data_IF_795139107782
#
_entry.id   IF_795139107782
#
_cell.length_a   1.000
_cell.length_b   1.000
_cell.length_c   1.000
_cell.angle_alpha   90.00
_cell.angle_beta   90.00
_cell.angle_gamma   90.00
#
_symmetry.space_group_name_H-M   'P 1'
#
loop_
_entity.id
_entity.type
_entity.pdbx_description
1 polymer ?
#
# COMPACT_ATOMS: atom_id res chain seq x y z
N UNK A 1 -25.36 -11.15 -18.70
CA UNK A 1 -24.18 -10.03 -18.74
C UNK A 1 -24.68 -8.96 -17.55
N UNK A 2 -26.08 -8.67 -16.89
CA UNK A 2 -26.19 -7.63 -16.14
C UNK A 2 -26.26 -7.98 -15.00
N UNK A 3 -25.88 -9.30 -14.31
CA UNK A 3 -26.12 -9.60 -12.90
C UNK A 3 -24.06 -9.29 -12.76
N UNK A 4 -23.08 -8.91 -13.41
CA UNK A 4 -21.83 -8.76 -13.33
C UNK A 4 -21.90 -7.34 -13.15
N UNK A 5 -22.73 -6.13 -13.48
CA UNK A 5 -22.32 -5.12 -13.49
C UNK A 5 -22.25 -4.29 -12.57
N UNK A 6 -23.29 -4.83 -11.40
CA UNK A 6 -23.14 -4.34 -9.76
C UNK A 6 -21.92 -4.91 -8.98
N UNK A 7 -21.56 -5.94 -9.18
CA UNK A 7 -20.26 -6.24 -8.29
C UNK A 7 -18.79 -5.92 -9.52
N UNK A 8 -19.13 -5.62 -11.19
CA UNK A 8 -17.82 -4.80 -11.54
C UNK A 8 -17.72 -3.42 -10.74
N UNK A 9 -18.63 -2.49 -10.75
CA UNK A 9 -18.66 -1.34 -10.37
C UNK A 9 -18.15 -1.18 -8.94
N UNK A 10 -19.02 -2.39 -7.91
CA UNK A 10 -18.51 -2.27 -6.15
C UNK A 10 -16.77 -3.30 -6.74
N UNK A 11 -16.34 -3.16 -7.47
CA UNK A 11 -15.26 -3.70 -7.40
C UNK A 11 -13.78 -2.80 -7.76
N UNK A 12 -14.52 -2.51 -9.04
CA UNK A 12 -13.80 -0.96 -9.62
C UNK A 12 -13.42 0.64 -9.37
N UNK A 13 -14.75 0.74 -8.35
CA UNK A 13 -15.22 1.88 -7.96
C UNK A 13 -14.20 2.52 -6.75
N UNK A 14 -13.13 1.74 -6.22
CA UNK A 14 -12.14 2.56 -5.73
C UNK A 14 -11.11 3.54 -6.92
N UNK A 15 -11.09 3.21 -7.85
CA UNK A 15 -10.29 3.72 -8.61
C UNK A 15 -10.66 4.85 -9.49
N UNK A 16 -11.90 5.18 -9.31
CA UNK A 16 -12.79 6.08 -9.69
C UNK A 16 -12.92 7.22 -8.57
N UNK A 17 -12.57 6.91 -7.17
CA UNK A 17 -12.76 7.83 -6.10
C UNK A 17 -12.21 8.87 -5.77
N UNK A 18 -11.87 9.92 -5.97
CA UNK A 18 -11.32 10.94 -6.38
C UNK A 18 -10.32 11.45 -5.16
N UNK A 19 -9.03 11.81 -5.71
CA UNK A 19 -7.63 12.00 -4.40
C UNK A 19 -7.66 13.86 -4.64
N UNK A 20 -7.05 14.35 -3.16
CA UNK A 20 -6.83 15.45 -3.45
C UNK A 20 -5.24 15.75 -4.38
N UNK A 21 -5.18 16.54 -5.03
CA UNK A 21 -3.61 16.74 -5.84
C UNK A 21 -2.45 16.34 -4.97
N UNK A 22 -2.69 17.15 -3.39
CA UNK A 22 -1.86 16.24 -2.93
C UNK A 22 -1.08 15.51 -2.32
N UNK A 23 -2.27 14.53 -2.13
CA UNK A 23 -1.80 13.03 -2.30
C UNK A 23 -1.35 12.35 -2.89
N UNK A 24 -2.15 12.68 -4.51
CA UNK A 24 -1.43 12.21 -5.83
C UNK A 24 0.43 12.55 -5.75
N UNK A 25 0.34 13.98 -5.52
CA UNK A 25 1.88 13.95 -5.45
C UNK A 25 2.80 13.61 -4.41
N UNK A 26 1.88 13.56 -3.18
CA UNK A 26 2.37 12.38 -2.11
C UNK A 26 3.02 11.08 -2.98
N UNK A 27 2.18 10.51 -3.15
CA UNK A 27 1.98 9.10 -3.70
C UNK A 27 2.87 9.19 -4.76
N UNK A 28 3.43 9.65 -5.91
CA UNK A 28 4.36 10.01 -6.85
C UNK A 28 5.30 9.99 -6.11
N UNK A 29 5.76 10.72 -5.21
CA UNK A 29 6.98 11.18 -4.45
C UNK A 29 7.59 9.71 -3.97
N UNK A 30 6.40 9.24 -3.33
CA UNK A 30 6.96 7.86 -2.27
C UNK A 30 7.20 6.97 -3.41
N UNK A 31 6.33 6.92 -4.45
CA UNK A 31 6.28 5.61 -5.93
C UNK A 31 7.89 5.80 -6.55
N UNK A 32 7.99 7.26 -6.57
CA UNK A 32 9.39 7.46 -7.11
C UNK A 32 10.88 6.86 -6.22
N UNK A 33 10.23 7.30 -4.57
CA UNK A 33 11.74 7.20 -3.83
C UNK A 33 11.45 5.54 -3.42
N UNK A 34 10.48 4.72 -3.69
CA UNK A 34 10.82 3.48 -3.81
C UNK A 34 11.43 2.69 -4.57
N UNK A 35 11.26 3.69 -5.80
CA UNK A 35 11.82 2.82 -6.88
C UNK A 35 13.41 2.20 -6.09
N UNK A 36 13.96 3.21 -5.17
CA UNK A 36 15.54 3.29 -5.08
C UNK A 36 16.11 2.74 -3.93
N UNK A 37 14.69 3.32 -2.78
CA UNK A 37 14.62 3.27 -0.91
C UNK A 37 13.43 3.54 -0.81
N UNK A 38 13.18 2.18 0.31
CA UNK A 38 11.83 1.89 1.17
C UNK A 38 11.86 3.04 2.29
N UNK A 39 11.08 4.31 2.03
CA UNK A 39 10.84 5.18 2.61
C UNK A 39 9.33 5.39 3.14
N UNK A 40 8.78 5.44 4.30
CA UNK A 40 7.53 5.42 4.83
C UNK A 40 7.08 7.13 5.12
N UNK A 41 6.57 8.08 4.88
CA UNK A 41 5.81 9.28 5.12
C UNK A 41 4.79 9.06 5.09
N UNK A 42 3.62 9.90 5.80
CA UNK A 42 2.17 10.34 6.14
C UNK A 42 1.78 11.02 5.34
N UNK A 43 2.86 12.21 5.46
CA UNK A 43 2.73 13.39 4.80
C UNK A 43 3.99 13.95 3.58
N UNK A 44 3.53 15.18 2.96
CA UNK A 44 4.55 15.77 1.96
C UNK A 44 5.67 16.46 2.92
N UNK A 45 6.00 16.15 3.58
CA UNK A 45 7.63 16.51 4.59
C UNK A 45 8.76 16.64 3.95
N UNK A 46 9.57 17.68 4.41
CA UNK A 46 10.86 18.59 3.90
C UNK A 46 12.28 17.10 3.29
N UNK A 47 11.89 16.09 4.10
CA UNK A 47 13.18 15.27 3.99
C UNK A 47 12.43 14.07 2.48
N UNK A 48 11.32 14.22 2.19
CA UNK A 48 10.91 13.42 1.57
C UNK A 48 10.37 14.48 0.23
N UNK A 49 10.21 15.52 0.39
CA UNK A 49 10.29 16.61 -0.99
C UNK A 49 12.36 16.56 -1.59
N UNK A 50 12.79 16.55 -0.38
CA UNK A 50 14.02 16.30 -0.70
C UNK A 50 15.07 15.87 -1.59
N UNK A 51 14.48 14.31 -0.92
CA UNK A 51 14.96 12.92 -1.44
C UNK A 51 14.23 13.30 -2.87
N UNK A 52 12.83 13.07 -2.99
CA UNK A 52 12.15 12.89 -4.55
C UNK A 52 12.89 13.86 -5.59
N UNK A 53 13.50 15.46 -5.03
CA UNK A 53 14.26 16.40 -5.80
C UNK A 53 15.53 15.70 -6.34
N UNK A 54 16.05 14.71 -5.18
CA UNK A 54 17.84 14.30 -5.79
C UNK A 54 17.28 12.95 -6.77
N UNK A 55 16.56 12.39 -6.66
CA UNK A 55 16.17 11.17 -7.49
C UNK A 55 15.97 11.95 -8.71
N UNK A 56 15.17 12.77 -8.68
CA UNK A 56 14.36 13.23 -9.90
C UNK A 56 15.65 13.58 -10.88
N UNK A 57 16.56 14.47 -10.09
CA UNK A 57 17.58 15.47 -10.91
C UNK A 57 18.49 13.72 -11.31
N UNK A 58 18.73 12.71 -10.79
CA UNK A 58 19.75 11.40 -11.07
C UNK A 58 18.79 11.05 -11.76
N UNK A 59 17.62 11.00 -12.26
CA UNK A 59 16.80 10.46 -13.28
C UNK A 59 16.87 11.14 -14.76
N UNK A 60 16.69 12.19 -14.37
CA UNK A 60 16.59 13.69 -15.32
C UNK A 60 18.10 13.71 -16.29
N UNK A 61 19.15 13.35 -15.17
CA UNK A 61 20.56 13.60 -15.82
C UNK A 61 20.72 12.01 -16.90
N UNK A 62 20.17 10.97 -16.25
CA UNK A 62 20.51 9.47 -16.81
C UNK A 62 19.61 9.67 -18.14
N UNK A 63 18.87 10.09 -17.87
CA UNK A 63 17.57 10.29 -19.47
C UNK A 63 18.53 11.15 -20.49
N UNK A 64 18.76 12.16 -19.89
CA UNK A 64 19.38 13.10 -20.74
C UNK A 64 20.94 12.71 -21.71
N UNK A 65 21.30 12.05 -20.32
CA UNK A 65 22.87 11.14 -21.05
C UNK A 65 22.58 10.26 -21.64
N UNK A 66 21.63 9.38 -21.87
CA UNK A 66 21.58 8.47 -22.51
C UNK A 66 20.37 8.88 -24.01
N UNK A 67 20.32 10.25 -24.38
CA UNK A 67 19.50 10.52 -25.32
C UNK A 67 20.55 11.24 -26.28
N UNK A 68 21.96 11.60 -25.61
CA UNK A 68 23.23 11.88 -26.74
C UNK A 68 24.27 10.75 -27.08
N UNK A 69 23.65 9.45 -26.80
CA UNK A 69 25.04 8.74 -26.95
C UNK A 69 24.13 6.84 -27.92
N UNK A 70 23.07 6.85 -27.18
CA UNK A 70 22.26 5.37 -27.84
C UNK A 70 20.95 5.31 -28.84
N UNK A 71 20.70 5.58 -29.94
CA UNK A 71 19.52 5.87 -30.79
C UNK A 71 18.70 4.65 -30.14
N UNK A 72 18.84 3.43 -30.05
CA UNK A 72 18.48 2.49 -30.55
C UNK A 72 17.82 2.01 -28.79
N UNK A 73 18.88 1.76 -27.67
CA UNK A 73 18.43 1.61 -26.75
C UNK A 73 17.70 2.57 -25.66
N UNK A 74 17.46 4.26 -26.54
CA UNK A 74 17.02 5.11 -25.95
C UNK A 74 15.40 5.08 -26.15
N UNK A 75 15.43 4.46 -27.39
CA UNK A 75 13.50 4.25 -27.85
C UNK A 75 12.63 3.08 -27.06
N UNK A 76 14.17 2.12 -26.43
CA UNK A 76 13.27 1.04 -26.06
C UNK A 76 12.83 1.50 -24.28
N UNK A 77 13.70 2.20 -24.02
CA UNK A 77 13.68 3.12 -22.33
C UNK A 77 12.52 3.79 -22.44
N UNK A 78 12.46 4.68 -23.35
CA UNK A 78 11.44 5.37 -23.31
C UNK A 78 10.07 5.08 -23.42
N UNK A 79 10.09 3.76 -24.36
CA UNK A 79 8.46 3.02 -24.45
C UNK A 79 8.58 2.63 -22.69
N UNK A 80 9.33 2.10 -22.19
CA UNK A 80 9.43 1.69 -21.06
C UNK A 80 8.33 2.31 -20.15
N UNK A 81 9.35 3.35 -19.68
CA UNK A 81 8.98 4.51 -19.09
C UNK A 81 7.74 5.26 -19.55
N UNK A 82 7.67 6.07 -20.93
CA UNK A 82 6.46 6.34 -21.30
C UNK A 82 5.35 6.03 -21.95
N UNK A 83 5.07 5.01 -22.55
CA UNK A 83 3.66 4.17 -22.34
C UNK A 83 2.79 3.64 -20.70
N UNK A 84 3.71 3.83 -19.67
CA UNK A 84 3.22 3.63 -18.45
C UNK A 84 2.73 4.88 -18.01
N UNK A 85 3.70 5.77 -17.88
CA UNK A 85 3.20 7.46 -17.36
C UNK A 85 2.25 7.62 -18.26
N UNK A 86 1.89 7.76 -19.44
CA UNK A 86 0.95 8.20 -20.33
C UNK A 86 -0.40 7.41 -20.22
N UNK A 87 -0.56 6.25 -19.77
CA UNK A 87 -1.47 5.08 -19.50
C UNK A 87 -1.80 5.36 -18.31
N UNK A 88 -1.36 5.76 -17.05
CA UNK A 88 -1.67 5.61 -15.85
C UNK A 88 -2.03 7.40 -15.52
N UNK A 89 -0.68 8.00 -15.55
CA UNK A 89 -0.47 9.75 -15.20
C UNK A 89 -1.99 10.31 -15.83
N UNK A 90 -1.75 10.26 -17.14
CA UNK A 90 -2.47 11.21 -18.11
C UNK A 90 -4.19 11.83 -17.75
N UNK A 91 -5.04 10.00 -17.51
CA UNK A 91 -5.83 9.84 -17.13
C UNK A 91 -6.18 10.26 -15.89
N UNK A 92 -5.58 10.10 -14.72
CA UNK A 92 -5.63 10.89 -13.71
C UNK A 92 -5.63 12.16 -13.12
N UNK A 93 -4.57 12.93 -13.87
CA UNK A 93 -4.48 14.42 -13.86
C UNK A 93 -5.62 14.95 -14.73
N UNK A 94 -6.41 14.35 -15.60
CA UNK A 94 -7.86 14.93 -16.30
C UNK A 94 -8.72 14.26 -15.48
N UNK A 95 -9.36 13.65 -14.62
CA UNK A 95 -10.34 12.90 -14.09
C UNK A 95 -9.77 13.25 -12.66
N UNK A 96 -9.11 13.47 -11.81
CA UNK A 96 -8.47 13.33 -10.32
C UNK A 96 -8.91 11.84 -9.98
N UNK A 97 -8.47 10.85 -10.98
CA UNK A 97 -8.35 9.62 -10.45
C UNK A 97 -6.99 9.17 -9.61
N UNK A 98 -7.30 8.08 -9.03
CA UNK A 98 -5.78 7.25 -7.88
C UNK A 98 -5.17 6.40 -8.28
N UNK A 99 -5.47 6.01 -9.91
CA UNK A 99 -4.94 4.42 -10.56
C UNK A 99 -3.25 5.11 -10.37
N UNK A 100 -2.85 6.08 -10.87
CA UNK A 100 -1.41 6.53 -10.96
C UNK A 100 -0.73 6.51 -9.80
N UNK A 101 -1.39 6.63 -8.33
CA UNK A 101 -1.22 6.59 -6.74
C UNK A 101 -0.54 4.88 -6.75
N UNK A 102 -1.09 4.20 -7.26
CA UNK A 102 -0.74 2.80 -7.18
C UNK A 102 0.48 2.30 -7.87
N UNK A 103 1.63 1.97 -7.12
CA UNK A 103 3.11 1.82 -7.03
C UNK A 103 3.09 0.59 -8.72
N UNK A 104 2.70 -0.33 -7.93
CA UNK A 104 2.46 -1.26 -9.15
C UNK A 104 2.11 -1.66 -10.41
N UNK A 105 1.69 -0.98 -10.85
CA UNK A 105 1.19 -0.25 -12.31
C UNK A 105 2.33 0.51 -12.78
N UNK A 106 3.52 0.50 -11.97
CA UNK A 106 4.75 1.40 -12.50
C UNK A 106 5.93 0.61 -12.53
N UNK A 107 5.74 -0.50 -12.44
CA UNK A 107 7.03 -1.88 -12.21
C UNK A 107 7.59 -1.88 -13.49
N UNK A 108 6.64 -1.32 -14.79
CA UNK A 108 7.53 -1.66 -15.98
C UNK A 108 8.70 -0.33 -16.27
N UNK A 109 8.01 0.55 -15.69
CA UNK A 109 8.68 2.31 -15.83
C UNK A 109 9.65 1.90 -14.70
N UNK A 110 9.76 1.24 -13.43
CA UNK A 110 10.57 1.45 -12.38
C UNK A 110 12.10 0.77 -13.35
N UNK A 111 12.11 -0.41 -13.91
CA UNK A 111 12.75 -1.18 -14.93
C UNK A 111 13.28 -0.17 -15.83
N UNK A 112 12.73 0.79 -16.28
CA UNK A 112 12.90 1.78 -17.79
C UNK A 112 14.21 2.65 -16.42
N UNK A 113 14.22 2.76 -15.59
CA UNK A 113 14.43 3.53 -14.62
C UNK A 113 15.76 3.23 -14.50
N UNK A 114 15.96 2.21 -13.57
CA UNK A 114 17.00 1.78 -13.19
C UNK A 114 17.52 1.07 -14.17
N UNK A 115 17.63 0.79 -15.31
CA UNK A 115 18.61 1.03 -16.78
C UNK A 115 19.20 1.80 -16.77
N UNK A 116 18.08 2.93 -16.92
CA UNK A 116 18.83 4.28 -17.52
C UNK A 116 19.89 4.81 -16.51
N UNK A 117 19.56 4.86 -15.07
CA UNK A 117 20.74 4.96 -14.38
C UNK A 117 21.81 3.95 -14.23
N UNK A 118 21.68 2.88 -14.01
CA UNK A 118 22.62 2.24 -14.28
C UNK A 118 23.50 2.78 -15.50
N UNK A 119 23.29 2.48 -16.77
CA UNK A 119 24.12 3.25 -17.84
C UNK A 119 24.48 4.46 -17.61
N UNK A 120 23.76 5.25 -17.12
CA UNK A 120 25.06 6.65 -16.03
C UNK A 120 25.42 6.08 -15.92
N UNK A 121 25.29 5.65 -14.32
CA UNK A 121 26.93 5.44 -13.49
C UNK A 121 27.89 5.04 -14.09
N UNK A 122 27.62 3.92 -14.72
CA UNK A 122 28.51 3.00 -15.32
C UNK A 122 29.33 3.56 -16.32
N UNK A 123 28.54 4.27 -17.48
CA UNK A 123 29.21 5.33 -18.05
C UNK A 123 30.02 6.36 -17.64
N UNK A 124 30.00 7.15 -16.63
CA UNK A 124 30.33 7.93 -15.72
C UNK A 124 32.09 7.65 -15.15
N UNK A 125 31.73 6.03 -14.54
CA UNK A 125 32.47 5.24 -13.96
C UNK A 125 34.20 5.10 -14.77
N UNK A 126 33.07 4.11 -16.24
CA UNK A 126 34.01 3.63 -16.39
C UNK A 126 34.87 4.68 -17.77
N UNK A 127 34.09 5.45 -18.23
CA UNK A 127 34.47 6.25 -19.80
C UNK A 127 35.17 7.29 -18.78
N UNK A 128 34.95 7.95 -17.92
CA UNK A 128 35.54 9.42 -17.56
C UNK A 128 36.72 9.37 -17.16
N UNK A 129 38.08 8.59 -17.49
CA UNK A 129 38.88 8.41 -16.51
C UNK A 129 39.98 9.50 -16.25
N UNK A 130 39.71 10.84 -16.80
CA UNK A 130 40.68 11.76 -17.04
C UNK A 130 40.09 13.07 -15.80
N UNK A 131 39.00 12.85 -15.36
CA UNK A 131 38.55 14.06 -14.33
C UNK A 131 38.66 13.09 -12.88
N UNK A 132 39.52 12.75 -12.20
CA UNK A 132 39.84 12.23 -10.95
C UNK A 132 38.47 12.33 -10.00
N UNK A 133 38.00 13.97 -9.95
CA UNK A 133 37.37 14.42 -8.76
C UNK A 133 35.91 13.90 -9.64
N UNK A 134 35.89 13.93 -10.50
CA UNK A 134 34.00 13.68 -10.88
C UNK A 134 33.83 12.29 -11.16
N UNK A 135 35.45 11.19 -11.48
CA UNK A 135 35.08 9.79 -11.28
C UNK A 135 34.59 9.36 -9.89
N UNK A 136 35.77 10.40 -8.87
CA UNK A 136 35.48 9.69 -7.12
C UNK A 136 33.71 10.40 -7.02
N UNK A 137 33.30 11.38 -7.29
CA UNK A 137 32.30 11.54 -7.20
C UNK A 137 30.90 10.51 -7.72
N UNK A 138 31.02 10.22 -8.82
CA UNK A 138 30.35 9.32 -9.70
C UNK A 138 29.93 8.01 -8.63
N UNK A 139 31.29 7.14 -7.98
CA UNK A 139 31.48 6.27 -7.53
C UNK A 139 30.81 6.23 -6.13
N UNK A 140 30.94 7.26 -5.36
CA UNK A 140 30.36 7.59 -4.16
C UNK A 140 28.71 7.89 -4.36
N UNK A 141 28.74 8.26 -5.37
CA UNK A 141 26.71 8.58 -5.51
C UNK A 141 26.59 6.88 -5.85
N UNK A 142 27.47 5.95 -6.58
CA UNK A 142 26.91 4.92 -6.69
C UNK A 142 27.09 3.75 -5.58
N UNK A 143 27.87 4.26 -4.86
CA UNK A 143 28.10 3.14 -3.60
C UNK A 143 27.13 3.75 -2.26
N UNK A 144 26.49 5.12 -2.33
CA UNK A 144 25.73 5.56 -1.58
C UNK A 144 24.20 5.05 -2.44
N UNK A 145 24.29 5.07 -2.96
CA UNK A 145 22.73 4.72 -3.43
C UNK A 145 22.29 3.24 -3.47
N UNK A 146 23.70 1.90 -3.61
CA UNK A 146 23.45 0.97 -3.57
C UNK A 146 23.51 0.43 -2.31
N UNK A 147 23.94 1.07 -1.74
CA UNK A 147 24.08 0.69 -0.24
C UNK A 147 22.78 1.49 0.45
N UNK A 148 21.97 2.33 -0.03
CA UNK A 148 21.12 2.74 0.90
C UNK A 148 20.16 1.92 0.22
N UNK A 149 19.99 1.32 -1.02
CA UNK A 149 18.52 0.27 -1.58
C UNK A 149 19.07 -0.72 -0.59
N UNK A 150 19.89 -1.11 -0.48
CA UNK A 150 20.17 -2.54 0.10
C UNK A 150 20.20 -2.50 1.65
N UNK A 151 20.45 -1.78 2.45
CA UNK A 151 19.99 -1.54 3.58
C UNK A 151 18.50 -1.65 4.00
N UNK A 152 18.02 -0.41 2.89
CA UNK A 152 16.39 -0.26 3.22
C UNK A 152 15.53 -1.69 3.03
N UNK A 153 16.19 -2.58 2.05
CA UNK A 153 15.41 -4.10 1.69
C UNK A 153 15.90 -4.68 2.87
N UNK A 154 17.07 -4.48 3.64
CA UNK A 154 17.08 -5.22 5.14
C UNK A 154 16.18 -4.95 5.55
N UNK A 155 16.22 -3.35 6.13
CA UNK A 155 15.00 -3.45 7.55
C UNK A 155 14.05 -3.48 6.73
N UNK A 156 13.28 -3.25 5.45
CA UNK A 156 12.33 -3.68 5.23
C UNK A 156 11.80 -5.47 5.19
N UNK A 157 12.59 -6.38 4.99
CA UNK A 157 12.50 -8.03 5.61
C UNK A 157 12.42 -8.03 7.03
N UNK A 158 12.71 -7.30 7.91
CA UNK A 158 12.59 -7.46 9.39
C UNK A 158 11.24 -6.94 9.92
N UNK A 159 10.31 -5.66 8.73
CA UNK A 159 9.36 -5.58 9.42
C UNK A 159 7.61 -6.60 9.28
N UNK A 160 7.46 -6.66 10.34
CA UNK A 160 6.04 -7.20 10.52
C UNK A 160 4.97 -6.89 9.59
N UNK A 161 5.28 -5.72 8.81
CA UNK A 161 4.20 -5.91 8.15
C UNK A 161 4.98 -4.42 6.86
N UNK A 162 4.72 -4.66 5.72
CA UNK A 162 4.65 -3.77 4.89
C UNK A 162 4.49 -2.57 4.17
N UNK A 163 4.79 -1.40 4.41
CA UNK A 163 4.30 -0.81 4.49
C UNK A 163 3.29 0.56 5.33
N UNK A 164 3.25 -0.08 6.50
CA UNK A 164 1.77 0.08 7.63
C UNK A 164 0.42 -0.08 7.28
N UNK A 165 0.08 -0.47 5.88
CA UNK A 165 -1.03 -0.83 5.57
C UNK A 165 -2.14 -1.82 6.39
N UNK A 166 -1.22 -2.57 6.69
CA UNK A 166 -1.80 -4.04 7.96
C UNK A 166 -1.18 -4.08 9.25
N UNK A 167 -0.79 -2.92 9.72
CA UNK A 167 -0.34 -2.53 10.91
C UNK A 167 -1.57 -2.97 11.69
N UNK A 168 -2.54 -2.66 11.77
CA UNK A 168 -3.85 -2.44 12.25
C UNK A 168 -4.21 -4.20 12.21
N UNK A 169 -4.13 -4.83 11.36
CA UNK A 169 -4.38 -5.89 11.42
C UNK A 169 -3.96 -6.61 12.28
N UNK A 170 -2.49 -6.81 12.76
CA UNK A 170 -1.66 -7.16 13.20
C UNK A 170 -2.10 -6.79 14.85
N UNK A 171 -1.97 -5.87 15.05
CA UNK A 171 -2.91 -5.42 16.52
C UNK A 171 -4.27 -5.95 16.50
N UNK A 172 -5.45 -6.10 16.29
CA UNK A 172 -6.76 -6.42 16.34
C UNK A 172 -6.40 -7.86 16.30
N UNK A 173 -5.25 -8.81 15.87
CA UNK A 173 -5.31 -10.09 15.53
C UNK A 173 -4.40 -10.45 16.65
N UNK A 174 -3.32 -9.43 17.49
CA UNK A 174 -2.63 -10.07 18.57
C UNK A 174 -3.73 -10.08 19.48
N UNK A 175 -4.71 -9.34 19.52
CA UNK A 175 -5.77 -9.01 20.72
C UNK A 175 -6.82 -10.31 20.38
N UNK A 176 -7.16 -10.66 19.46
CA UNK A 176 -8.35 -12.04 19.32
C UNK A 176 -7.19 -13.08 19.41
N UNK A 177 -5.98 -13.02 19.80
CA UNK A 177 -5.32 -14.66 19.15
C UNK A 177 -4.73 -14.75 21.39
N UNK A 178 -5.21 -13.81 21.98
CA UNK A 178 -5.21 -13.99 23.32
C UNK A 178 -6.01 -14.22 23.86
N UNK A 179 -7.29 -14.94 23.57
CA UNK A 179 -8.37 -15.19 23.52
C UNK A 179 -8.00 -16.69 23.32
N UNK A 180 -8.40 -17.71 24.35
CA UNK A 180 -8.66 -19.18 24.21
C UNK A 180 -9.06 -19.92 23.07
N UNK A 181 -10.65 -20.09 22.82
CA UNK A 181 -11.37 -20.01 21.86
C UNK A 181 -12.66 -18.79 21.55
N UNK A 182 -11.51 -17.76 20.52
CA UNK A 182 -12.49 -16.85 20.45
C UNK A 182 -13.49 -17.02 19.22
N UNK A 183 -14.47 -16.24 18.90
CA UNK A 183 -15.46 -16.11 17.68
C UNK A 183 -15.56 -14.77 17.31
N UNK A 184 -15.39 -13.98 15.84
CA UNK A 184 -14.71 -13.32 15.45
C UNK A 184 -16.37 -13.15 13.92
N UNK A 185 -17.59 -12.18 15.12
CA UNK A 185 -17.93 -11.55 13.70
C UNK A 185 -18.20 -10.90 13.07
N UNK A 186 -18.57 -10.67 12.10
CA UNK A 186 -18.12 -9.77 10.36
C UNK A 186 -18.89 -9.85 9.70
N UNK A 187 -19.28 -8.50 8.97
CA UNK A 187 -20.48 -8.29 7.67
C UNK A 187 -19.23 -7.56 6.68
N UNK A 188 -17.75 -7.48 6.86
CA UNK A 188 -17.09 -6.61 5.84
C UNK A 188 -17.13 -8.01 4.87
N UNK A 189 -16.88 -7.57 3.49
CA UNK A 189 -16.76 -8.32 2.40
C UNK A 189 -15.10 -9.57 2.59
N UNK A 190 -16.01 -10.56 2.35
CA UNK A 190 -14.74 -11.56 1.99
C UNK A 190 -13.37 -10.71 1.73
N UNK A 191 -12.98 -10.21 1.49
CA UNK A 191 -11.21 -9.33 1.00
C UNK A 191 -10.97 -8.95 1.43
N UNK A 192 -11.79 -7.60 2.88
CA UNK A 192 -11.35 -7.30 3.68
C UNK A 192 -11.15 -7.90 5.29
N UNK A 193 -12.03 -8.82 5.11
CA UNK A 193 -11.62 -10.39 6.28
C UNK A 193 -10.26 -11.13 6.24
N UNK A 194 -9.91 -11.45 4.90
CA UNK A 194 -8.83 -12.17 4.82
C UNK A 194 -7.61 -11.87 5.17
N UNK A 195 -7.44 -10.76 5.18
CA UNK A 195 -6.20 -10.22 5.71
C UNK A 195 -5.42 -10.86 7.13
N UNK A 196 -6.55 -10.35 8.08
CA UNK A 196 -6.51 -11.20 9.36
C UNK A 196 -6.74 -12.59 9.49
N UNK A 197 -7.61 -13.17 8.46
CA UNK A 197 -7.82 -14.51 8.94
C UNK A 197 -6.72 -15.55 8.99
N UNK A 198 -5.77 -15.33 7.78
CA UNK A 198 -4.71 -16.20 7.82
C UNK A 198 -3.99 -15.84 8.73
N UNK A 199 -3.66 -14.85 9.93
CA UNK A 199 -3.15 -14.74 11.00
C UNK A 199 -3.77 -15.09 12.46
N UNK A 200 -5.31 -15.61 12.13
CA UNK A 200 -5.80 -15.95 13.82
C UNK A 200 -5.28 -17.17 13.78
N UNK A 201 -5.85 -17.70 14.90
CA UNK A 201 -5.36 -19.01 15.24
C UNK A 201 -5.85 -20.22 15.07
N UNK A 202 -5.53 -21.13 14.65
CA UNK A 202 -6.26 -22.38 14.16
C UNK A 202 -8.11 -22.68 14.99
N UNK A 203 -7.83 -22.68 16.43
CA UNK A 203 -9.04 -22.04 17.43
C UNK A 203 -10.23 -21.32 17.53
N UNK A 204 -9.73 -20.55 16.95
CA UNK A 204 -10.27 -19.16 16.14
C UNK A 204 -11.71 -19.14 15.42
N UNK A 205 -13.01 -19.30 15.21
CA UNK A 205 -13.88 -19.49 14.64
C UNK A 205 -14.43 -17.78 13.88
N UNK A 206 -14.89 -18.02 12.90
CA UNK A 206 -15.22 -16.52 12.08
C UNK A 206 -17.04 -16.93 11.51
N UNK A 207 -17.44 -16.13 12.01
CA UNK A 207 -19.00 -15.87 11.88
C UNK A 207 -19.13 -14.65 10.85
N UNK A 208 -19.22 -14.91 9.57
CA UNK A 208 -19.07 -14.12 8.38
C UNK A 208 -20.34 -14.06 7.83
N UNK A 209 -20.92 -12.80 8.14
CA UNK A 209 -22.15 -12.44 7.55
C UNK A 209 -22.56 -11.69 6.50
N UNK A 210 -23.35 -11.84 5.27
CA UNK A 210 -23.63 -10.98 4.13
C UNK A 210 -24.72 -10.32 4.43
N UNK A 211 -25.47 -9.22 3.68
CA UNK A 211 -26.33 -8.09 3.65
C UNK A 211 -27.53 -9.02 4.29
N UNK A 212 -27.92 -10.18 3.44
CA UNK A 212 -28.75 -11.04 3.74
C UNK A 212 -29.36 -11.40 4.69
N UNK A 213 -27.84 -12.00 5.85
CA UNK A 213 -27.97 -13.00 7.10
C UNK A 213 -27.82 -11.88 8.49
N UNK A 214 -27.21 -10.01 8.14
CA UNK A 214 -26.90 -9.76 9.06
C UNK A 214 -27.98 -9.38 10.03
N UNK A 215 -29.67 -9.37 9.77
CA UNK A 215 -30.63 -8.90 10.93
C UNK A 215 -30.81 -10.24 11.26
N UNK A 216 -30.40 -11.64 10.68
CA UNK A 216 -30.50 -12.96 11.77
C UNK A 216 -29.64 -13.49 12.09
N UNK A 217 -28.32 -12.64 12.38
CA UNK A 217 -27.67 -13.08 13.12
C UNK A 217 -27.66 -13.56 14.64
N UNK A 218 -27.13 -14.80 15.06
CA UNK A 218 -27.80 -15.66 16.56
C UNK A 218 -26.47 -15.76 16.91
N UNK A 219 -26.33 -14.70 18.02
CA UNK A 219 -24.73 -14.87 18.37
C UNK A 219 -24.93 -16.52 19.95
N UNK A 220 -24.13 -17.36 18.83
CA UNK A 220 -23.92 -18.76 19.98
C UNK A 220 -23.63 -18.27 21.28
N UNK A 221 -24.07 -18.45 22.86
CA UNK A 221 -24.10 -17.75 23.95
C UNK A 221 -23.00 -18.46 24.79
N UNK A 222 -22.53 -20.15 24.23
CA UNK A 222 -22.22 -20.77 25.60
C UNK A 222 -21.04 -21.60 24.65
N UNK A 223 -20.15 -21.17 23.99
CA UNK A 223 -19.60 -22.28 23.28
C UNK A 223 -18.50 -21.38 22.99
N UNK A 224 -18.34 -20.08 23.36
CA UNK A 224 -17.01 -19.25 23.16
C UNK A 224 -16.35 -18.53 24.44
N UNK A 225 -14.78 -18.97 24.23
CA UNK A 225 -14.41 -17.56 25.46
C UNK A 225 -14.37 -16.30 25.82
N UNK A 226 -14.85 -15.90 24.71
CA UNK A 226 -14.41 -14.39 24.10
C UNK A 226 -15.30 -14.26 22.58
N UNK A 227 -15.95 -13.36 22.60
CA UNK A 227 -16.57 -12.63 20.94
C UNK A 227 -16.35 -11.44 20.69
N UNK A 228 -15.86 -11.73 19.33
CA UNK A 228 -15.36 -10.44 18.80
C UNK A 228 -16.11 -9.54 17.64
N UNK A 229 -16.28 -8.52 17.61
CA UNK A 229 -17.27 -7.49 16.42
C UNK A 229 -15.97 -6.95 15.45
N UNK A 230 -15.78 -7.31 14.40
CA UNK A 230 -14.70 -6.57 13.29
C UNK A 230 -15.19 -5.70 12.44
N UNK A 231 -15.05 -4.58 12.52
CA UNK A 231 -15.26 -3.54 11.91
C UNK A 231 -16.79 -3.59 11.57
N UNK A 232 -17.60 -3.85 12.26
CA UNK A 232 -19.03 -3.89 12.03
C UNK A 232 -19.71 -3.02 11.29
N UNK A 233 -20.45 -2.83 10.20
CA UNK A 233 -21.80 -1.88 9.40
C UNK A 233 -22.47 -1.60 10.60
N UNK A 234 -23.37 -0.60 10.52
CA UNK A 234 -24.27 0.33 11.53
C UNK A 234 -25.17 -0.75 11.47
N UNK A 235 -25.85 -1.38 10.17
CA UNK A 235 -26.74 -2.49 10.65
C UNK A 235 -26.35 -3.88 11.46
N UNK A 236 -25.15 -3.64 11.47
CA UNK A 236 -24.71 -5.02 12.22
C UNK A 236 -24.63 -4.73 13.71
N UNK A 237 -24.11 -3.57 14.08
CA UNK A 237 -23.89 -3.19 15.16
C UNK A 237 -25.17 -2.91 16.28
N UNK A 238 -25.99 -2.43 15.13
CA UNK A 238 -27.84 -1.84 15.44
C UNK A 238 -28.34 -3.22 15.76
N UNK A 239 -28.29 -4.62 15.20
CA UNK A 239 -29.11 -5.42 15.10
C UNK A 239 -28.24 -6.25 16.68
N UNK A 240 -26.53 -5.98 17.07
CA UNK A 240 -26.72 -6.72 17.67
C UNK A 240 -27.09 -5.93 19.36
N UNK A 241 -26.87 -4.65 19.48
CA UNK A 241 -27.35 -3.74 20.58
C UNK A 241 -29.11 -4.23 20.36
N UNK A 242 -30.00 -4.10 19.70
CA UNK A 242 -31.02 -4.17 19.57
C UNK A 242 -31.75 -5.66 20.78
N UNK A 243 -30.88 -6.96 20.04
CA UNK A 243 -30.78 -7.77 21.21
C UNK A 243 -30.27 -8.21 22.51
N UNK A 244 -30.14 -6.71 22.95
CA UNK A 244 -29.53 -6.48 24.55
C UNK A 244 -27.93 -6.53 24.70
N UNK A 245 -26.84 -7.34 23.28
CA UNK A 245 -25.62 -7.29 23.92
C UNK A 245 -25.23 -5.81 23.73
N UNK A 246 -24.23 -5.82 24.88
CA UNK A 246 -23.39 -4.77 25.13
C UNK A 246 -21.31 -4.98 24.21
N UNK A 247 -21.46 -3.62 22.94
CA UNK A 247 -20.50 -4.08 22.43
C UNK A 247 -19.27 -2.51 22.73
N UNK A 248 -18.62 -3.36 23.52
CA UNK A 248 -17.29 -2.16 24.04
C UNK A 248 -16.22 -2.46 22.80
N UNK A 249 -15.66 -0.90 22.58
CA UNK A 249 -14.82 -0.86 21.66
C UNK A 249 -13.40 -0.90 22.43
N UNK A 250 -13.10 -1.83 22.17
CA UNK A 250 -11.29 -2.64 22.32
C UNK A 250 -9.86 -1.61 21.59
N UNK A 251 -10.48 -2.03 19.96
CA UNK A 251 -9.69 -0.75 19.54
C UNK A 251 -9.95 -0.18 18.31
N UNK A 252 -9.42 0.74 17.76
CA UNK A 252 -9.46 2.25 16.95
C UNK A 252 -8.50 2.38 16.15
N UNK A 253 -8.53 2.44 14.85
CA UNK A 253 -7.58 2.61 13.76
C UNK A 253 -8.59 3.82 12.95
N UNK A 254 -7.60 4.77 12.67
CA UNK A 254 -8.68 5.86 11.76
C UNK A 254 -7.28 6.72 10.91
N UNK A 255 -7.35 6.16 9.96
CA UNK A 255 -6.74 7.52 8.83
C UNK A 255 -7.35 7.95 8.05
N UNK A 256 -6.91 9.28 7.30
CA UNK A 256 -7.70 9.69 6.47
C UNK A 256 -8.78 9.17 5.67
N UNK A 257 -8.41 8.12 4.99
CA UNK A 257 -9.32 7.07 4.13
C UNK A 257 -9.83 5.71 4.98
N UNK A 258 -9.80 5.78 5.86
CA UNK A 258 -9.94 4.20 6.28
C UNK A 258 -10.23 4.43 8.18
N UNK A 259 -11.04 3.77 8.32
CA UNK A 259 -11.19 3.39 10.05
C UNK A 259 -11.65 2.51 10.34
N UNK A 260 -11.01 1.88 11.11
CA UNK A 260 -10.91 0.30 11.68
C UNK A 260 -11.37 0.14 12.83
N UNK A 261 -12.15 -0.70 13.40
CA UNK A 261 -12.30 -0.62 14.58
C UNK A 261 -12.59 -2.12 15.60
N UNK A 262 -12.79 -3.05 16.62
CA UNK A 262 -12.68 -4.06 17.20
C UNK A 262 -13.52 -3.73 18.34
N UNK A 263 -14.54 -4.71 18.51
CA UNK A 263 -15.64 -4.60 19.65
C UNK A 263 -15.43 -5.81 20.29
N UNK A 264 -14.98 -5.93 21.58
CA UNK A 264 -15.78 -7.25 22.49
C UNK A 264 -17.19 -7.23 22.83
N UNK A 265 -17.76 -8.43 22.42
CA UNK A 265 -18.88 -8.40 22.80
C UNK A 265 -19.64 -8.95 23.73
N UNK A 266 -19.94 -8.56 24.75
CA UNK A 266 -20.50 -8.70 26.18
C UNK A 266 -22.31 -9.44 25.58
N UNK A 267 -22.94 -10.68 25.43
CA UNK A 267 -23.66 -10.95 24.86
C UNK A 267 -25.09 -10.70 26.52
N UNK A 268 -25.81 -10.56 26.01
CA UNK A 268 -27.44 -10.28 26.67
C UNK A 268 -27.40 -11.56 27.91
N UNK A 269 -27.61 -11.36 29.55
CA UNK A 269 -27.98 -12.23 30.00
C UNK A 269 -28.73 -13.31 29.58
#
# INVERSE_FOLDING_TARGET
MWISRERLILTTNWAKVPLPFSELVKSWSLNLCHAFISVQSSSLNIPLIGLTAAILLLVASAVYYLQRRTRQAWVLLFALMGITLTTFLLPDLITAGRRSAVDRYFLICYLGIHLTVAYLLTSQIVRNTTNFAQLRLWQLITVVLLSSSILSNVVTLQATTWWGWSEFDVEVVEQINHSHHPLVISDVPFGGIMPIAHRLQPNTKLLLLTEATVDQVQVPKQEFSDMFVYNPSDRLYLSLTQQGNSLKQIYHFKDNTLTISLYHLAPAP
#
